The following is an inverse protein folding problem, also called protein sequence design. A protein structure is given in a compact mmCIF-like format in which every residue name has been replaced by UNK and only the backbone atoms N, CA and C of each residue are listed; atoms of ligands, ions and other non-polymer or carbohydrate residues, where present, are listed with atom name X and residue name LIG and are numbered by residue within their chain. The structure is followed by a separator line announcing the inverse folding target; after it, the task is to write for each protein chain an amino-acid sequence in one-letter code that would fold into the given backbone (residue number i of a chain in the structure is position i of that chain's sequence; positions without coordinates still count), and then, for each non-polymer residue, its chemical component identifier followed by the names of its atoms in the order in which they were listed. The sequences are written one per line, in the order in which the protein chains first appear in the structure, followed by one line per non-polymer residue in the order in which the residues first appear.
data_IF_627403263595
#
_entry.id   IF_627403263595
#
_cell.length_a   1.000
_cell.length_b   1.000
_cell.length_c   1.000
_cell.angle_alpha   90.00
_cell.angle_beta   90.00
_cell.angle_gamma   90.00
#
_symmetry.space_group_name_H-M   'P 1'
#
loop_
_entity.id
_entity.type
_entity.pdbx_description
1 polymer ?
#
# COMPACT_ATOMS: atom_id res chain seq x y z
N UNK A 1 -32.23 -27.12 14.68
CA UNK A 1 -31.45 -26.20 14.63
C UNK A 1 -31.14 -25.59 13.19
N UNK A 2 -30.99 -24.83 12.60
CA UNK A 2 -30.48 -24.47 11.11
C UNK A 2 -29.02 -24.71 11.41
N UNK A 3 -28.94 -25.30 9.84
CA UNK A 3 -27.43 -25.65 10.14
C UNK A 3 -26.78 -24.00 9.76
N UNK A 4 -25.21 -23.64 10.39
CA UNK A 4 -24.63 -22.60 9.80
C UNK A 4 -24.54 -22.53 8.51
N UNK A 5 -25.42 -20.87 8.23
CA UNK A 5 -25.62 -20.71 6.78
C UNK A 5 -23.42 -21.00 6.61
N UNK A 6 -22.86 -21.44 5.70
CA UNK A 6 -21.46 -21.98 5.29
C UNK A 6 -21.54 -20.48 4.71
N UNK A 7 -20.90 -19.68 5.31
CA UNK A 7 -20.24 -18.43 3.95
C UNK A 7 -19.66 -18.29 3.06
N UNK A 8 -19.85 -18.86 1.83
CA UNK A 8 -19.03 -18.73 1.00
C UNK A 8 -17.98 -17.52 0.55
N UNK A 9 -16.75 -17.72 0.81
CA UNK A 9 -16.38 -16.08 0.41
C UNK A 9 -16.16 -16.53 -1.13
N UNK A 10 -16.30 -15.66 -2.20
CA UNK A 10 -16.28 -15.18 -3.39
C UNK A 10 -15.35 -14.09 -3.80
N UNK A 11 -14.01 -14.79 -4.55
CA UNK A 11 -13.86 -13.52 -5.51
C UNK A 11 -14.02 -13.75 -7.19
N UNK A 12 -14.05 -12.77 -7.06
CA UNK A 12 -14.47 -11.97 -8.39
C UNK A 12 -13.26 -11.38 -9.41
N UNK A 13 -12.63 -11.68 -9.98
CA UNK A 13 -11.62 -11.33 -10.61
C UNK A 13 -12.11 -10.28 -12.39
N UNK A 14 -11.81 -9.16 -12.45
CA UNK A 14 -12.55 -7.60 -13.15
C UNK A 14 -11.21 -7.62 -14.01
N UNK A 15 -11.16 -7.44 -15.34
CA UNK A 15 -10.85 -6.50 -16.39
C UNK A 15 -11.32 -5.72 -16.41
N UNK A 16 -10.64 -4.67 -15.65
CA UNK A 16 -10.98 -2.85 -15.05
C UNK A 16 -9.97 -2.28 -16.26
N UNK A 17 -8.93 -2.72 -16.88
CA UNK A 17 -8.52 -1.94 -17.90
C UNK A 17 -8.69 -2.45 -19.76
N UNK A 18 -8.83 -1.64 -20.19
CA UNK A 18 -9.52 -1.97 -21.80
C UNK A 18 -8.59 -2.43 -22.28
N UNK A 19 -7.43 -2.57 -22.51
CA UNK A 19 -6.34 -2.75 -23.64
C UNK A 19 -6.24 -4.51 -22.45
N UNK A 20 -6.15 -4.73 -21.32
CA UNK A 20 -6.21 -6.30 -20.61
C UNK A 20 -7.53 -7.21 -21.36
N UNK A 21 -9.19 -5.92 -21.15
CA UNK A 21 -10.00 -6.67 -22.17
C UNK A 21 -9.81 -7.27 -23.58
N UNK A 22 -8.96 -6.17 -24.23
CA UNK A 22 -8.99 -6.12 -25.42
C UNK A 22 -7.86 -7.79 -25.74
N UNK A 23 -7.17 -7.25 -24.81
CA UNK A 23 -5.95 -8.63 -24.98
C UNK A 23 -6.85 -10.30 -24.79
N UNK A 24 -8.14 -10.18 -23.34
CA UNK A 24 -8.32 -11.24 -23.53
C UNK A 24 -9.59 -11.70 -24.66
N UNK A 25 -9.82 -10.45 -25.24
CA UNK A 25 -10.65 -10.99 -26.57
C UNK A 25 -10.29 -11.81 -27.85
N UNK A 26 -8.63 -11.90 -27.26
CA UNK A 26 -8.40 -12.52 -28.64
C UNK A 26 -8.10 -13.68 -28.30
N UNK A 27 -8.48 -14.72 -27.26
CA UNK A 27 -8.62 -15.57 -26.67
C UNK A 27 -9.96 -16.31 -27.36
N UNK A 28 -10.30 -17.44 -28.17
CA UNK A 28 -11.77 -17.91 -28.09
C UNK A 28 -12.85 -18.32 -27.76
N UNK A 29 -12.15 -18.92 -26.66
CA UNK A 29 -13.21 -18.99 -25.03
C UNK A 29 -13.57 -17.80 -24.77
N UNK A 30 -13.28 -16.60 -24.96
CA UNK A 30 -14.06 -15.42 -24.34
C UNK A 30 -14.91 -14.65 -24.67
N UNK A 31 -16.28 -14.65 -23.76
CA UNK A 31 -17.17 -14.44 -23.88
C UNK A 31 -18.02 -12.96 -24.66
N UNK A 32 -17.44 -12.09 -24.17
CA UNK A 32 -17.49 -10.60 -23.92
C UNK A 32 -17.17 -10.21 -25.14
N UNK A 33 -17.76 -8.60 -25.65
CA UNK A 33 -17.39 -8.37 -27.35
C UNK A 33 -17.10 -6.74 -26.76
N UNK A 34 -17.82 -6.57 -25.87
CA UNK A 34 -17.65 -5.28 -25.15
C UNK A 34 -17.43 -4.95 -23.65
N UNK A 35 -16.57 -4.04 -23.32
CA UNK A 35 -15.74 -3.90 -22.15
C UNK A 35 -17.14 -3.17 -21.73
N UNK A 36 -17.67 -2.37 -21.63
CA UNK A 36 -18.65 -1.52 -20.70
C UNK A 36 -19.81 -2.24 -20.51
N UNK A 37 -20.34 -3.10 -21.53
CA UNK A 37 -21.51 -4.22 -21.21
C UNK A 37 -20.44 -4.80 -20.09
N UNK A 38 -19.46 -5.50 -20.50
CA UNK A 38 -18.87 -6.60 -19.16
C UNK A 38 -18.83 -6.03 -17.99
N UNK A 39 -18.18 -4.37 -17.85
CA UNK A 39 -18.55 -4.05 -16.80
C UNK A 39 -19.36 -3.51 -15.95
N UNK A 40 -20.81 -3.75 -16.86
CA UNK A 40 -22.37 -3.77 -16.40
C UNK A 40 -22.44 -5.43 -15.43
N UNK A 41 -22.99 -6.17 -16.50
CA UNK A 41 -22.62 -7.51 -16.01
C UNK A 41 -21.86 -7.95 -14.59
N UNK A 42 -20.72 -7.54 -14.76
CA UNK A 42 -20.11 -7.53 -13.58
C UNK A 42 -20.38 -6.98 -12.70
N UNK A 43 -20.89 -5.57 -12.69
CA UNK A 43 -21.72 -4.86 -11.36
C UNK A 43 -23.03 -5.29 -10.56
N UNK A 44 -23.61 -5.77 -12.17
CA UNK A 44 -24.96 -6.77 -11.80
C UNK A 44 -24.53 -8.02 -10.58
N UNK A 45 -23.72 -8.99 -11.32
CA UNK A 45 -23.10 -9.71 -10.67
C UNK A 45 -22.55 -9.15 -8.85
N UNK A 46 -21.79 -8.48 -8.85
CA UNK A 46 -21.70 -7.89 -7.17
C UNK A 46 -22.59 -8.23 -6.66
N UNK A 47 -23.53 -7.30 -6.82
CA UNK A 47 -24.89 -7.03 -6.36
C UNK A 47 -25.80 -8.07 -6.00
N UNK A 48 -25.76 -8.93 -7.32
CA UNK A 48 -26.49 -10.38 -6.95
C UNK A 48 -25.64 -11.47 -5.56
N UNK A 49 -24.47 -11.44 -5.96
CA UNK A 49 -23.82 -11.74 -4.78
C UNK A 49 -23.59 -11.67 -3.25
N UNK A 50 -23.99 -9.95 -2.92
CA UNK A 50 -23.76 -9.49 -1.86
C UNK A 50 -24.56 -9.62 -0.89
N UNK A 51 -26.34 -9.40 -2.36
CA UNK A 51 -27.72 -10.25 -1.54
C UNK A 51 -28.01 -11.10 -1.28
N UNK A 52 -27.35 -12.12 -1.71
CA UNK A 52 -27.64 -13.37 -0.96
C UNK A 52 -26.51 -13.96 -0.14
N UNK A 53 -26.16 -12.66 0.56
CA UNK A 53 -25.15 -12.57 1.79
C UNK A 53 -23.90 -13.43 1.88
N UNK A 54 -23.53 -13.45 0.56
CA UNK A 54 -21.74 -14.30 0.92
C UNK A 54 -21.03 -12.77 0.84
N UNK A 55 -19.85 -13.22 1.40
CA UNK A 55 -18.49 -12.48 1.29
C UNK A 55 -18.21 -12.41 0.13
N UNK A 56 -18.10 -11.09 -0.67
CA UNK A 56 -17.62 -10.76 -1.94
C UNK A 56 -16.11 -9.70 -1.59
N UNK A 57 -14.94 -10.61 -2.25
CA UNK A 57 -13.92 -9.46 -2.70
C UNK A 57 -13.87 -9.78 -4.25
N UNK A 58 -12.91 -8.58 -4.95
CA UNK A 58 -12.75 -8.64 -6.03
C UNK A 58 -11.15 -8.20 -5.80
N UNK A 59 -10.81 -8.65 -7.18
CA UNK A 59 -9.58 -8.69 -7.30
C UNK A 59 -9.48 -8.27 -9.02
N UNK A 60 -8.27 -7.20 -9.57
CA UNK A 60 -7.89 -7.07 -10.65
C UNK A 60 -7.45 -8.09 -11.08
N UNK A 61 -7.59 -8.57 -12.86
CA UNK A 61 -7.56 -9.14 -13.65
C UNK A 61 -6.45 -8.73 -14.70
N UNK A 62 -5.14 -8.56 -14.55
CA UNK A 62 -3.97 -8.76 -15.45
C UNK A 62 -3.47 -9.67 -16.23
N UNK A 63 -3.55 -9.07 -17.52
CA UNK A 63 -3.33 -10.03 -19.09
C UNK A 63 -1.93 -10.60 -18.89
N UNK A 64 -1.37 -10.00 -18.40
CA UNK A 64 0.29 -10.05 -18.70
C UNK A 64 0.63 -10.64 -17.94
N UNK A 65 0.34 -10.86 -16.12
CA UNK A 65 0.64 -11.64 -14.98
C UNK A 65 -0.45 -13.10 -15.32
N UNK A 66 -1.82 -13.08 -16.13
CA UNK A 66 -1.98 -14.19 -16.39
C UNK A 66 -1.04 -14.88 -17.18
N UNK A 67 -0.93 -14.61 -18.08
CA UNK A 67 0.18 -14.88 -19.67
C UNK A 67 1.32 -15.88 -19.02
N UNK A 68 1.94 -14.99 -17.83
CA UNK A 68 2.86 -15.77 -16.92
C UNK A 68 2.56 -16.37 -15.89
N UNK A 69 1.25 -16.71 -15.71
CA UNK A 69 0.79 -17.77 -14.52
C UNK A 69 0.55 -18.97 -15.58
N UNK A 70 0.06 -18.99 -16.58
CA UNK A 70 -0.42 -19.94 -17.61
C UNK A 70 1.06 -20.36 -18.02
N UNK A 71 2.00 -20.32 -18.02
CA UNK A 71 3.23 -20.22 -18.81
C UNK A 71 4.15 -21.08 -17.91
N UNK A 72 4.11 -20.83 -16.35
CA UNK A 72 4.91 -21.18 -15.20
C UNK A 72 4.02 -22.20 -14.86
N UNK A 73 2.60 -22.60 -15.07
CA UNK A 73 1.96 -23.27 -14.60
C UNK A 73 1.46 -24.55 -15.50
N UNK A 74 1.77 -23.93 -16.93
CA UNK A 74 1.77 -25.15 -18.12
C UNK A 74 0.30 -25.40 -18.64
N UNK A 75 -0.52 -24.35 -18.59
CA UNK A 75 -2.00 -24.48 -18.48
C UNK A 75 -2.16 -23.74 -19.68
N UNK A 76 -3.64 -23.90 -20.96
CA UNK A 76 -3.63 -23.25 -21.77
C UNK A 76 -4.26 -21.81 -21.72
N UNK A 77 -4.14 -20.44 -21.63
CA UNK A 77 -4.72 -19.68 -21.35
C UNK A 77 -6.19 -19.53 -21.89
N UNK A 78 -6.35 -20.25 -23.01
CA UNK A 78 -7.95 -20.26 -23.90
C UNK A 78 -8.77 -21.01 -23.06
N UNK A 79 -7.91 -21.75 -22.34
CA UNK A 79 -9.11 -22.94 -21.69
C UNK A 79 -9.91 -22.09 -20.06
N UNK A 80 -11.17 -21.86 -20.20
CA UNK A 80 -12.17 -21.55 -18.67
C UNK A 80 -11.35 -21.81 -17.50
N UNK A 81 -11.15 -22.92 -17.31
CA UNK A 81 -10.54 -23.43 -16.05
C UNK A 81 -9.09 -23.05 -15.83
N UNK A 82 -8.06 -22.31 -16.71
CA UNK A 82 -6.95 -21.62 -16.42
C UNK A 82 -7.65 -20.05 -15.80
N UNK A 83 -8.29 -19.53 -16.40
CA UNK A 83 -8.94 -18.21 -15.58
C UNK A 83 -9.42 -18.51 -14.26
N UNK A 84 -10.40 -19.50 -14.03
CA UNK A 84 -10.76 -19.88 -12.56
C UNK A 84 -9.39 -20.31 -12.14
N UNK A 85 -8.56 -20.75 -12.50
CA UNK A 85 -7.11 -21.01 -11.51
C UNK A 85 -6.56 -20.06 -11.34
N UNK A 86 -6.37 -18.95 -12.16
CA UNK A 86 -5.68 -17.97 -11.65
C UNK A 86 -6.40 -16.98 -10.86
N UNK A 87 -7.80 -16.84 -10.96
CA UNK A 87 -8.85 -16.12 -10.07
C UNK A 87 -8.58 -16.84 -8.59
N UNK A 88 -8.17 -18.17 -8.31
CA UNK A 88 -7.95 -18.53 -7.20
C UNK A 88 -6.60 -18.44 -6.62
N UNK A 89 -5.50 -17.84 -7.34
CA UNK A 89 -4.30 -17.40 -6.97
C UNK A 89 -4.76 -16.19 -7.02
N UNK A 90 -5.57 -15.17 -7.28
CA UNK A 90 -5.46 -13.73 -7.35
C UNK A 90 -6.20 -13.71 -5.99
N UNK A 91 -6.99 -14.85 -5.23
CA UNK A 91 -7.49 -15.08 -4.38
C UNK A 91 -6.81 -15.71 -3.46
N UNK A 92 -5.60 -15.98 -3.22
CA UNK A 92 -5.00 -16.34 -2.24
C UNK A 92 -4.08 -15.47 -2.08
N UNK A 93 -3.20 -14.97 -3.41
CA UNK A 93 -1.69 -14.11 -3.00
C UNK A 93 -2.34 -12.21 -3.05
N UNK A 94 -3.17 -12.24 -4.70
CA UNK A 94 -3.02 -10.75 -4.75
C UNK A 94 -3.88 -9.97 -3.67
N UNK A 95 -3.95 -9.01 -4.19
CA UNK A 95 -4.71 -7.73 -4.04
C UNK A 95 -6.16 -8.23 -3.87
N UNK A 96 -6.88 -7.16 -3.14
CA UNK A 96 -8.32 -7.67 -2.80
C UNK A 96 -8.92 -6.45 -2.00
N UNK A 97 -10.10 -6.26 -2.66
CA UNK A 97 -10.91 -5.71 -2.10
C UNK A 97 -12.30 -6.19 -1.74
N UNK A 98 -12.66 -5.80 -0.28
CA UNK A 98 -14.00 -6.00 -0.10
C UNK A 98 -15.60 -5.46 -0.76
N UNK A 99 -16.19 -6.12 -1.13
CA UNK A 99 -17.30 -5.75 -1.95
C UNK A 99 -18.13 -5.23 -0.91
N UNK A 100 -18.73 -4.17 -0.34
CA UNK A 100 -19.77 -3.56 0.50
C UNK A 100 -20.67 -2.64 -0.14
N UNK A 101 -21.19 -3.05 -1.58
CA UNK A 101 -21.85 -1.95 -1.73
C UNK A 101 -21.59 -0.67 -2.79
N UNK A 102 -20.07 -0.48 -2.80
CA UNK A 102 -19.76 0.88 -3.10
C UNK A 102 -19.74 0.97 -4.59
N UNK A 103 -19.85 2.20 -5.37
CA UNK A 103 -19.99 1.96 -6.72
C UNK A 103 -18.79 1.56 -7.72
N UNK A 104 -19.17 0.87 -8.71
CA UNK A 104 -17.99 0.60 -9.42
C UNK A 104 -16.97 1.34 -9.91
N UNK A 105 -17.04 2.31 -9.96
CA UNK A 105 -16.39 3.66 -10.55
C UNK A 105 -14.81 3.36 -8.70
N UNK A 106 -15.93 3.85 -7.77
CA UNK A 106 -14.78 3.92 -6.60
C UNK A 106 -14.39 2.57 -5.92
N UNK A 107 -14.54 0.84 -6.65
CA UNK A 107 -14.35 0.06 -6.23
C UNK A 107 -12.78 -0.36 -7.58
N UNK A 108 -12.93 0.16 -8.35
CA UNK A 108 -11.87 -0.02 -9.75
C UNK A 108 -10.87 0.98 -8.99
N UNK A 109 -11.14 2.02 -8.27
CA UNK A 109 -10.40 2.93 -8.04
C UNK A 109 -9.62 2.65 -6.85
N UNK A 110 -10.13 1.63 -5.85
CA UNK A 110 -9.75 1.41 -5.04
C UNK A 110 -8.94 0.10 -5.19
N UNK A 111 -9.11 -0.67 -6.02
CA UNK A 111 -8.20 -2.00 -6.66
C UNK A 111 -7.32 -1.51 -7.45
N UNK A 112 -6.95 -0.64 -7.96
CA UNK A 112 -5.82 0.21 -8.46
C UNK A 112 -4.57 0.57 -7.69
N UNK A 113 -5.28 1.57 -6.51
CA UNK A 113 -4.25 1.99 -5.55
C UNK A 113 -4.27 0.56 -4.65
N UNK A 114 -4.85 -0.52 -4.30
CA UNK A 114 -4.03 -1.99 -3.77
C UNK A 114 -3.13 -2.56 -4.61
N UNK A 115 -3.19 -2.42 -5.63
CA UNK A 115 -2.51 -3.03 -6.55
C UNK A 115 -0.95 -2.53 -6.74
N UNK A 116 -0.92 -0.96 -7.00
CA UNK A 116 -0.19 -0.18 -7.32
C UNK A 116 0.77 -0.86 -5.40
N UNK A 117 0.07 -0.39 -4.25
CA UNK A 117 0.41 -0.58 -2.96
C UNK A 117 1.29 -2.10 -3.27
N UNK A 118 0.62 -2.73 -3.27
CA UNK A 118 0.76 -4.21 -3.10
C UNK A 118 2.29 -4.87 -4.15
N UNK A 119 1.72 -4.45 -5.76
CA UNK A 119 3.90 -3.95 -6.42
C UNK A 119 4.32 -3.44 -6.05
N UNK A 120 4.47 -2.16 -4.91
CA UNK A 120 5.57 -1.05 -3.77
C UNK A 120 6.06 -2.00 -2.99
N UNK A 121 4.88 -2.73 -2.05
CA UNK A 121 5.58 -3.44 -1.36
C UNK A 121 6.53 -5.10 -1.66
N UNK A 122 5.42 -5.53 -2.41
CA UNK A 122 6.61 -6.61 -3.42
C UNK A 122 8.38 -6.14 -3.62
N UNK A 123 8.21 -5.07 -4.18
CA UNK A 123 9.51 -4.95 -4.83
C UNK A 123 10.58 -3.94 -3.68
N UNK A 124 10.11 -3.58 -2.75
CA UNK A 124 10.44 -3.09 -1.60
C UNK A 124 11.09 -4.95 -0.44
N UNK A 125 9.94 -5.32 -0.37
CA UNK A 125 10.57 -6.42 0.10
C UNK A 125 11.44 -7.74 -0.92
N UNK A 126 12.02 -7.46 -2.30
CA UNK A 126 13.07 -7.47 -2.90
C UNK A 126 14.17 -7.20 -2.47
N UNK A 127 14.08 -6.00 -2.28
CA UNK A 127 14.97 -4.97 -2.10
C UNK A 127 15.84 -5.22 -0.23
N UNK A 128 14.82 -5.62 0.25
CA UNK A 128 15.13 -5.62 1.78
C UNK A 128 16.15 -7.34 1.39
N UNK A 129 15.21 -8.22 0.94
CA UNK A 129 16.08 -9.48 1.04
C UNK A 129 17.39 -9.42 0.37
N UNK A 130 17.53 -8.63 -0.88
CA UNK A 130 18.78 -8.40 -1.21
C UNK A 130 19.89 -8.08 -0.64
N UNK A 131 20.03 -7.58 0.72
CA UNK A 131 21.06 -6.64 1.74
C UNK A 131 21.82 -8.27 2.73
N UNK A 132 20.86 -9.10 2.30
CA UNK A 132 21.67 -10.39 2.72
C UNK A 132 21.70 -10.47 4.16
N UNK A 133 22.85 -10.72 4.88
CA UNK A 133 23.11 -10.91 6.51
C UNK A 133 24.62 -10.34 6.68
N UNK A 134 25.03 -9.57 8.14
CA UNK A 134 26.22 -9.10 8.42
C UNK A 134 27.02 -10.14 8.33
N UNK A 135 27.54 -9.27 7.71
CA UNK A 135 29.20 -10.38 8.03
C UNK A 135 29.93 -10.81 9.13
N UNK A 136 29.60 -9.51 10.23
CA UNK A 136 29.60 -10.00 11.87
C UNK A 136 29.51 -10.57 12.35
N UNK A 137 28.17 -10.77 12.85
CA UNK A 137 27.07 -11.23 13.60
C UNK A 137 26.23 -12.22 12.79
N UNK A 138 25.86 -12.44 11.35
CA UNK A 138 25.10 -12.73 10.65
C UNK A 138 23.88 -13.02 10.89
N UNK A 139 23.36 -11.70 11.47
CA UNK A 139 22.27 -10.89 11.54
C UNK A 139 21.08 -10.86 9.92
N UNK A 140 20.01 -11.01 9.74
CA UNK A 140 19.62 -10.62 8.39
C UNK A 140 19.51 -8.74 8.36
N UNK A 141 19.81 -8.55 7.66
CA UNK A 141 20.13 -6.51 7.08
C UNK A 141 18.26 -6.97 6.67
N UNK A 142 17.78 -6.78 6.10
CA UNK A 142 16.49 -6.59 5.72
C UNK A 142 15.64 -6.96 7.11
N UNK A 143 15.73 -8.01 7.95
CA UNK A 143 14.45 -7.80 9.05
C UNK A 143 15.23 -6.56 10.14
N UNK A 144 16.44 -6.48 10.53
CA UNK A 144 17.31 -5.12 10.91
C UNK A 144 16.72 -3.71 10.64
N UNK A 145 16.54 -3.52 9.56
CA UNK A 145 16.11 -2.80 9.05
C UNK A 145 14.32 -2.61 9.18
N UNK A 146 13.59 -3.34 9.07
CA UNK A 146 12.56 -3.51 9.20
C UNK A 146 12.01 -2.95 10.95
N UNK A 147 12.72 -3.43 11.54
CA UNK A 147 12.71 -3.34 13.13
C UNK A 147 13.12 -2.07 13.44
N UNK A 148 14.19 -1.94 12.75
CA UNK A 148 14.77 -0.19 13.18
C UNK A 148 13.80 1.07 12.11
N UNK A 149 12.92 0.54 11.65
CA UNK A 149 11.80 1.34 10.91
C UNK A 149 10.32 1.44 11.34
N UNK A 150 10.23 0.42 12.54
CA UNK A 150 9.16 -0.35 13.09
C UNK A 150 9.69 0.74 14.66
N UNK A 151 10.24 0.95 15.17
CA UNK A 151 11.00 1.64 16.45
C UNK A 151 10.70 2.80 15.98
N UNK A 152 10.94 3.36 15.10
CA UNK A 152 11.06 4.70 14.58
C UNK A 152 9.71 5.31 14.57
N UNK A 153 8.75 4.62 13.77
CA UNK A 153 7.46 5.06 13.56
C UNK A 153 6.44 4.85 15.32
N UNK A 154 7.18 3.98 15.61
CA UNK A 154 6.32 4.26 17.09
C UNK A 154 6.75 5.28 18.02
N UNK A 155 7.98 5.83 17.94
CA UNK A 155 8.65 6.74 18.70
C UNK A 155 8.17 7.95 18.13
N UNK A 156 8.13 8.17 17.03
CA UNK A 156 7.32 9.38 16.42
C UNK A 156 6.01 9.25 16.72
N UNK A 157 5.33 8.44 16.37
CA UNK A 157 3.81 8.56 17.14
C UNK A 157 3.62 8.89 18.50
N UNK A 158 4.72 7.91 19.04
CA UNK A 158 4.50 8.66 20.76
C UNK A 158 4.55 10.09 21.15
N UNK A 159 5.77 10.52 20.33
CA UNK A 159 5.79 12.10 20.47
C UNK A 159 4.96 12.78 20.08
N UNK A 160 4.35 12.34 18.77
CA UNK A 160 3.42 13.18 18.31
C UNK A 160 1.65 13.39 19.22
N UNK A 161 1.61 12.62 20.26
CA UNK A 161 0.66 12.14 20.99
C UNK A 161 -0.44 11.29 20.06
N UNK A 162 -1.64 11.57 21.10
CA UNK A 162 -3.28 10.89 20.73
C UNK A 162 -3.96 12.11 19.56
N UNK A 163 -4.44 11.15 18.65
CA UNK A 163 -4.86 12.09 17.49
C UNK A 163 -5.13 10.90 16.23
N UNK A 164 -5.57 11.26 14.69
CA UNK A 164 -5.20 10.29 13.82
C UNK A 164 -4.29 11.15 12.83
N UNK A 165 -3.58 9.93 12.66
CA UNK A 165 -2.13 10.39 11.95
C UNK A 165 -1.99 9.96 10.37
N UNK A 166 -1.87 10.62 10.00
CA UNK A 166 -1.05 10.43 8.55
C UNK A 166 0.50 10.74 7.88
N UNK A 167 0.71 9.16 7.76
CA UNK A 167 2.41 9.18 7.72
C UNK A 167 2.33 9.06 5.87
N UNK A 168 3.19 9.90 5.83
CA UNK A 168 3.59 9.72 4.19
C UNK A 168 5.56 9.50 4.01
N UNK A 169 5.79 8.48 3.48
CA UNK A 169 7.06 8.61 3.11
C UNK A 169 7.44 8.27 1.59
N UNK A 170 8.35 9.11 1.51
CA UNK A 170 9.08 8.84 -0.06
C UNK A 170 10.89 8.16 -0.14
N UNK A 171 11.00 7.33 -0.81
CA UNK A 171 12.01 6.47 -0.59
C UNK A 171 12.35 6.59 -2.10
N UNK A 172 13.88 7.09 -2.80
CA UNK A 172 14.20 6.84 -3.71
C UNK A 172 14.86 5.65 -3.86
N UNK A 173 14.77 4.61 -4.44
CA UNK A 173 15.68 3.63 -4.76
C UNK A 173 15.92 3.74 -6.17
N UNK A 174 16.00 2.22 -7.37
CA UNK A 174 15.82 2.88 -8.69
C UNK A 174 14.79 3.36 -9.30
N UNK A 175 13.37 3.15 -8.53
CA UNK A 175 12.44 3.45 -8.90
C UNK A 175 12.14 4.26 -7.74
N UNK A 176 10.86 5.25 -8.00
CA UNK A 176 10.73 6.09 -6.69
C UNK A 176 9.37 5.75 -5.87
N UNK A 177 9.91 4.94 -4.45
CA UNK A 177 8.87 4.47 -3.63
C UNK A 177 7.90 5.23 -2.74
N UNK A 178 6.91 5.54 -3.00
CA UNK A 178 6.16 5.70 -2.30
C UNK A 178 4.80 5.04 -1.51
N UNK A 179 4.84 5.64 0.32
CA UNK A 179 4.09 4.57 0.74
C UNK A 179 3.20 5.63 2.03
N UNK A 180 2.11 5.58 1.75
CA UNK A 180 1.43 6.03 3.43
C UNK A 180 0.70 5.21 4.36
N UNK A 181 0.37 5.54 5.39
CA UNK A 181 -1.00 4.91 6.60
C UNK A 181 -0.97 6.06 7.31
N UNK A 182 -2.66 5.51 7.48
CA UNK A 182 -3.45 6.36 8.65
C UNK A 182 -3.73 5.58 9.70
N UNK A 183 -3.37 5.83 10.49
CA UNK A 183 -3.95 5.50 12.14
C UNK A 183 -4.32 6.40 13.03
N UNK A 184 -5.17 5.79 14.07
CA UNK A 184 -5.60 6.81 14.93
C UNK A 184 -4.90 6.08 16.63
N UNK A 185 -4.11 6.75 17.35
CA UNK A 185 -3.70 6.78 18.12
C UNK A 185 -4.70 7.29 19.59
N UNK A 186 -5.21 6.55 20.27
CA UNK A 186 -6.16 6.51 21.75
C UNK A 186 -4.85 7.32 23.01
N UNK A 187 -4.91 7.18 24.03
CA UNK A 187 -4.27 7.54 25.31
C UNK A 187 -3.17 7.08 25.07
N UNK A 188 -3.23 5.37 25.34
CA UNK A 188 -1.69 4.53 25.08
C UNK A 188 -1.53 4.07 23.90
N UNK A 189 -0.47 3.95 23.22
CA UNK A 189 -0.35 3.63 21.61
C UNK A 189 -0.38 1.61 21.66
N UNK A 190 -1.12 0.87 21.12
CA UNK A 190 -1.50 -0.51 21.40
C UNK A 190 -0.38 -1.23 20.44
N UNK A 191 0.46 -2.39 20.86
CA UNK A 191 1.38 -2.80 19.94
C UNK A 191 0.21 -3.29 19.26
N UNK A 192 -0.82 -4.01 18.90
CA UNK A 192 -1.04 -4.39 17.48
C UNK A 192 -1.18 -3.50 16.20
N UNK A 193 -1.11 -2.14 16.34
CA UNK A 193 -1.25 -1.40 15.44
C UNK A 193 -0.18 -1.72 14.05
N UNK A 194 1.26 -2.53 14.36
CA UNK A 194 2.14 -2.30 13.81
C UNK A 194 1.76 -3.79 12.91
N UNK A 195 0.82 -4.50 13.30
CA UNK A 195 0.16 -6.08 12.54
C UNK A 195 -0.46 -6.01 11.69
N UNK A 196 -1.31 -4.97 11.51
CA UNK A 196 -1.98 -4.85 10.04
C UNK A 196 -0.70 -4.89 8.65
N UNK A 197 -1.87 -5.09 7.50
CA UNK A 197 -1.24 -5.52 6.43
C UNK A 197 -0.87 -3.96 5.61
N UNK A 198 -1.52 -2.41 6.32
CA UNK A 198 -1.03 -1.29 5.93
C UNK A 198 0.04 -0.90 6.49
N UNK A 199 0.05 -1.16 7.66
CA UNK A 199 1.37 -0.76 8.36
C UNK A 199 2.37 -1.41 8.23
N UNK A 200 2.36 -2.88 7.88
CA UNK A 200 3.55 -4.12 7.21
C UNK A 200 4.06 -2.68 5.54
N UNK A 201 3.17 -2.47 5.06
CA UNK A 201 3.62 -2.07 3.63
C UNK A 201 4.38 -0.87 3.79
N UNK A 202 3.71 0.21 4.51
CA UNK A 202 4.78 1.54 4.59
C UNK A 202 5.94 1.08 5.80
N UNK A 203 5.86 0.17 6.09
CA UNK A 203 7.03 -0.05 7.18
C UNK A 203 8.37 -0.54 6.56
N UNK A 204 8.03 -1.71 5.05
CA UNK A 204 8.58 -2.01 4.30
C UNK A 204 9.12 -1.31 3.55
N UNK A 205 8.38 -0.01 3.32
CA UNK A 205 9.43 0.96 2.18
C UNK A 205 10.24 1.96 2.83
N UNK A 206 9.81 2.43 4.15
CA UNK A 206 10.26 3.15 5.18
C UNK A 206 11.89 2.25 5.36
N UNK A 207 11.85 1.04 5.94
CA UNK A 207 12.82 -0.09 6.08
C UNK A 207 13.54 0.32 4.74
N UNK A 208 13.26 0.49 3.48
CA UNK A 208 14.36 0.39 2.13
C UNK A 208 15.19 1.85 2.61
N UNK A 209 14.57 2.54 2.81
CA UNK A 209 14.92 4.13 2.77
C UNK A 209 15.64 4.60 3.71
N UNK A 210 16.10 3.25 5.00
CA UNK A 210 16.80 3.54 6.43
C UNK A 210 18.13 2.76 5.66
N UNK A 211 18.19 1.57 4.61
CA UNK A 211 19.29 1.20 4.29
C UNK A 211 20.03 1.70 3.10
N UNK A 212 19.46 3.06 2.71
CA UNK A 212 19.79 3.56 1.18
C UNK A 212 20.27 4.77 1.46
N UNK A 213 21.21 5.31 0.90
CA UNK A 213 21.76 6.29 0.70
C UNK A 213 21.54 7.53 0.14
N UNK A 214 20.51 7.12 -0.52
CA UNK A 214 19.95 8.42 -1.05
C UNK A 214 18.84 9.63 -0.12
N UNK A 215 18.56 10.20 -0.66
CA UNK A 215 17.35 11.54 -0.10
C UNK A 215 15.69 11.51 -0.38
N UNK A 216 15.65 11.07 0.90
CA UNK A 216 14.10 10.82 1.00
C UNK A 216 13.11 11.60 1.85
N UNK A 217 12.04 11.39 2.19
CA UNK A 217 11.50 12.27 2.82
C UNK A 217 10.49 11.03 3.70
N UNK A 218 9.69 12.06 5.06
CA UNK A 218 8.85 11.27 5.85
C UNK A 218 8.70 12.34 6.38
N UNK A 219 6.60 12.25 6.09
CA UNK A 219 5.78 13.58 6.65
C UNK A 219 4.84 12.99 7.69
N UNK A 220 4.65 13.53 8.57
CA UNK A 220 3.46 13.70 9.52
C UNK A 220 2.50 14.37 9.45
N UNK A 221 0.79 13.90 9.16
CA UNK A 221 0.24 14.52 9.78
C UNK A 221 -0.96 14.51 10.95
N UNK A 222 -1.25 15.06 11.79
CA UNK A 222 -1.63 15.04 12.92
C UNK A 222 -2.83 15.88 12.69
N UNK A 223 -4.52 14.54 12.69
CA UNK A 223 -5.61 15.76 13.13
C UNK A 223 -5.94 15.24 14.42
N UNK A 224 -6.40 16.25 14.84
CA UNK A 224 -6.85 15.74 16.44
C UNK A 224 -8.11 16.87 16.42
N UNK A 225 -9.59 16.17 17.42
CA UNK A 225 -10.53 17.52 17.61
C UNK A 225 -10.39 18.61 18.03
N UNK A 226 -11.14 19.56 17.38
CA UNK A 226 -11.19 21.10 17.62
C UNK A 226 -9.66 22.01 17.85
N UNK A 227 -8.91 21.50 17.07
CA UNK A 227 -7.57 21.96 16.80
C UNK A 227 -7.24 21.79 15.07
N UNK A 228 -6.21 22.68 14.54
CA UNK A 228 -5.92 22.87 13.74
C UNK A 228 -5.03 21.57 13.44
N UNK A 229 -4.56 20.77 12.38
CA UNK A 229 -3.91 19.73 11.72
C UNK A 229 -2.50 20.36 12.12
N UNK A 230 -1.86 19.30 12.51
CA UNK A 230 0.00 19.76 12.42
C UNK A 230 0.65 19.05 11.23
N UNK A 231 1.51 19.68 10.70
CA UNK A 231 2.22 18.92 9.92
C UNK A 231 3.85 18.85 10.53
N UNK A 232 4.19 17.77 9.81
CA UNK A 232 5.73 17.81 10.91
C UNK A 232 6.21 16.76 9.40
N UNK A 233 7.94 17.30 9.35
CA UNK A 233 8.40 16.60 8.37
C UNK A 233 9.91 16.40 9.01
N UNK A 234 10.22 15.44 7.81
CA UNK A 234 11.69 14.53 7.78
C UNK A 234 12.28 14.74 6.71
N UNK A 235 13.40 14.92 6.70
CA UNK A 235 14.37 13.94 5.28
C UNK A 235 15.26 13.01 6.06
N UNK A 236 14.94 12.09 5.02
CA UNK A 236 15.52 10.79 5.20
C UNK A 236 16.65 11.04 4.01
N UNK A 237 18.09 10.26 5.32
CA UNK A 237 19.34 10.77 4.35
C UNK A 237 20.61 9.87 5.55
N UNK A 238 20.93 8.30 5.09
CA UNK A 238 21.75 8.15 5.12
C UNK A 238 20.99 7.36 6.19
N UNK A 239 20.15 6.81 5.71
CA UNK A 239 19.72 5.50 6.62
C UNK A 239 18.90 6.23 8.09
N UNK A 240 18.56 7.84 8.02
CA UNK A 240 18.14 8.40 9.17
C UNK A 240 17.21 9.33 8.76
N UNK A 241 16.28 10.08 9.94
CA UNK A 241 15.32 11.05 9.74
C UNK A 241 16.26 12.39 10.45
N UNK A 242 16.24 13.00 9.82
CA UNK A 242 16.49 14.42 10.24
C UNK A 242 15.20 15.21 10.00
N UNK A 243 15.24 16.35 11.32
CA UNK A 243 14.10 16.83 11.45
C UNK A 243 14.28 18.42 10.46
N UNK A 244 12.94 18.46 9.72
CA UNK A 244 12.82 19.53 8.69
C UNK A 244 12.38 20.81 9.80
N UNK A 245 12.81 22.05 9.65
CA UNK A 245 12.19 23.35 9.97
C UNK A 245 11.27 23.41 9.72
N UNK A 246 10.32 24.73 10.29
CA UNK A 246 9.14 25.00 9.60
C UNK A 246 9.54 25.15 8.29
N UNK A 247 10.35 26.51 8.31
CA UNK A 247 10.09 27.05 6.80
C UNK A 247 10.81 25.55 5.32
N UNK A 248 11.31 24.90 6.31
CA UNK A 248 11.34 23.74 5.04
C UNK A 248 10.06 22.43 5.30
N UNK A 249 9.06 22.53 5.75
CA UNK A 249 7.93 22.16 5.95
C UNK A 249 6.84 22.96 5.23
N UNK A 250 7.16 23.74 5.16
CA UNK A 250 5.82 24.56 4.88
C UNK A 250 6.36 25.18 3.29
N UNK A 251 7.79 25.36 2.84
CA UNK A 251 8.27 25.35 1.41
C UNK A 251 7.81 23.67 0.47
N UNK A 252 7.97 22.62 1.41
CA UNK A 252 7.25 21.28 0.76
C UNK A 252 6.15 21.20 0.48
N UNK A 253 5.29 21.52 1.60
CA UNK A 253 3.94 21.64 1.33
C UNK A 253 3.27 22.89 0.44
N UNK A 254 4.13 24.35 0.48
CA UNK A 254 3.31 25.08 -0.32
C UNK A 254 4.13 25.31 -1.75
N UNK A 255 4.68 24.50 -2.24
CA UNK A 255 5.51 24.17 -3.50
C UNK A 255 4.79 23.05 -4.66
N UNK A 256 4.22 23.54 -5.93
CA UNK A 256 4.11 22.43 -6.75
C UNK A 256 5.08 21.57 -7.19
N UNK A 257 5.07 20.33 -6.93
CA UNK A 257 6.28 19.19 -7.18
C UNK A 257 6.29 18.97 -8.54
N UNK A 258 5.74 19.24 -9.54
CA UNK A 258 5.88 19.49 -10.95
C UNK A 258 6.60 20.75 -11.49
N UNK A 259 5.84 21.54 -11.22
CA UNK A 259 6.35 22.99 -11.87
C UNK A 259 7.27 24.04 -10.97
N UNK A 260 7.41 23.82 -9.47
CA UNK A 260 8.29 24.10 -8.79
C UNK A 260 7.59 26.02 -8.02
N UNK A 261 6.25 26.41 -8.30
CA UNK A 261 5.54 27.48 -8.29
C UNK A 261 5.22 27.25 -6.88
N UNK A 262 5.09 28.32 -5.93
CA UNK A 262 4.02 28.28 -4.94
C UNK A 262 2.64 27.95 -5.38
N UNK A 263 2.07 27.75 -4.40
CA UNK A 263 0.45 27.00 -3.93
C UNK A 263 0.02 27.65 -2.83
N UNK A 264 -1.06 27.79 -2.76
CA UNK A 264 -1.78 28.75 -1.42
C UNK A 264 -1.44 27.53 -0.02
N UNK A 265 -1.11 27.84 1.29
CA UNK A 265 -1.39 27.10 2.10
C UNK A 265 -2.72 26.80 2.21
N UNK A 266 -2.67 25.36 2.74
CA UNK A 266 -3.90 24.96 2.92
C UNK A 266 -4.80 25.33 4.24
N UNK A 267 -5.34 25.91 4.74
CA UNK A 267 -6.62 26.70 5.60
C UNK A 267 -6.79 25.53 7.08
N UNK A 268 -6.08 25.80 8.01
CA UNK A 268 -6.43 25.17 8.88
C UNK A 268 -5.21 23.94 9.27
N UNK A 269 -4.27 24.21 8.97
CA UNK A 269 -3.08 23.60 9.04
C UNK A 269 -2.02 24.70 9.42
N UNK A 270 -1.30 23.98 10.77
CA UNK A 270 -0.14 24.35 11.01
C UNK A 270 1.56 23.53 10.84
N UNK A 271 1.97 24.37 10.09
CA UNK A 271 3.30 23.76 9.54
C UNK A 271 4.30 23.42 11.15
N UNK A 272 4.82 23.18 11.18
CA UNK A 272 5.75 22.66 12.69
C UNK A 272 6.98 22.05 12.07
N UNK A 273 8.13 22.39 12.49
CA UNK A 273 9.13 21.40 12.62
C UNK A 273 9.32 20.26 13.20
N UNK A 274 9.69 19.33 12.35
CA UNK A 274 10.31 17.88 13.28
C UNK A 274 10.69 18.13 14.46
N UNK A 275 10.80 17.14 15.06
CA UNK A 275 11.21 16.81 16.26
C UNK A 275 12.08 15.70 16.62
N UNK A 276 13.12 15.66 17.19
CA UNK A 276 14.34 15.14 16.97
C UNK A 276 13.98 13.48 17.12
N UNK A 277 14.71 12.46 16.17
CA UNK A 277 13.86 11.26 16.59
C UNK A 277 15.26 10.62 17.46
N UNK A 278 15.51 9.86 18.52
CA UNK A 278 16.50 9.36 19.15
C UNK A 278 16.47 7.94 19.05
N UNK A 279 16.35 7.13 18.02
CA UNK A 279 16.07 5.74 18.01
C UNK A 279 17.63 5.00 17.73
N UNK A 280 17.78 3.76 18.69
CA UNK A 280 19.45 3.08 18.29
C UNK A 280 18.82 2.33 17.75
N UNK A 281 20.16 3.04 16.48
CA UNK A 281 20.30 2.41 15.35
C UNK A 281 20.49 0.52 15.95
N UNK A 282 19.69 -0.50 15.53
CA UNK A 282 19.77 -1.41 15.81
C UNK A 282 21.24 -2.46 15.74
N UNK A 283 21.65 -2.02 14.54
CA UNK A 283 23.09 -2.82 13.99
C UNK A 283 24.00 -1.89 14.06
N UNK A 284 24.42 -1.01 15.57
CA UNK A 284 25.75 -0.99 15.01
C UNK A 284 26.78 -1.74 16.12
N UNK A 285 27.49 -2.27 15.21
CA UNK A 285 28.73 -2.91 15.57
C UNK A 285 29.47 -1.54 16.01
N UNK A 286 29.15 -1.40 17.40
CA UNK A 286 30.94 -0.41 18.31
C UNK A 286 32.03 -1.04 18.21
#
# INVERSE_FOLDING_TARGET
MPAPLRETAVTVAVLADPDDFNAMRQLPSFPHTDHTRYLADINDLLHSLAADGGHVTVALFDTDDYSDFCDDSRINPDAHTSRTAYTADLAATGPRITYTGQSLPDLLEALADADVRHATHAYATALLAELGHCGQCGRDLGIAAFEHASATVLTLLDLAGPGTHHLACSVPADEQLLADLITTIGDEIEDTFLCDTESTEFLTVLAVGMTWSGHGGLVLRTTTPDAPDRVHGWRLCQGRLHPLTEAEVFNAYCTDARTGEPIAPEPGIEYRAGFPLTTAHPHTHA
#
